data_IF_061323437282
#
_entry.id   IF_061323437282
#
_cell.length_a   1.000
_cell.length_b   1.000
_cell.length_c   1.000
_cell.angle_alpha   90.00
_cell.angle_beta   90.00
_cell.angle_gamma   90.00
#
_symmetry.space_group_name_H-M   'P 1'
#
loop_
_entity.id
_entity.type
_entity.pdbx_description
1 polymer ?
#
# COMPACT_ATOMS: atom_id res chain seq x y z
N UNK A 1 -20.57 -10.54 -13.96
CA UNK A 1 -19.94 -9.78 -12.73
C UNK A 1 -19.68 -10.84 -12.02
N UNK A 2 -18.43 -11.97 -12.44
CA UNK A 2 -17.09 -12.27 -12.04
C UNK A 2 -16.98 -13.10 -11.03
N UNK A 3 -16.93 -14.48 -11.49
CA UNK A 3 -16.02 -14.92 -10.69
C UNK A 3 -14.84 -15.99 -11.92
N UNK A 4 -13.71 -14.66 -11.81
CA UNK A 4 -12.50 -15.30 -11.67
C UNK A 4 -12.06 -15.82 -10.40
N UNK A 5 -11.75 -17.46 -10.58
CA UNK A 5 -11.35 -18.24 -9.85
C UNK A 5 -9.97 -17.98 -8.69
N UNK A 6 -9.58 -17.29 -9.93
CA UNK A 6 -8.04 -16.75 -9.42
C UNK A 6 -7.94 -15.07 -8.46
N UNK A 7 -9.13 -14.38 -8.59
CA UNK A 7 -9.09 -13.38 -8.17
C UNK A 7 -8.73 -12.98 -6.76
N UNK A 8 -8.43 -12.41 -6.10
CA UNK A 8 -7.40 -11.90 -4.68
C UNK A 8 -8.60 -11.53 -4.14
N UNK A 9 -9.73 -11.63 -3.07
CA UNK A 9 -10.55 -10.90 -2.45
C UNK A 9 -9.81 -9.55 -1.55
N UNK A 10 -10.52 -8.75 -1.73
CA UNK A 10 -9.90 -7.33 -1.16
C UNK A 10 -9.76 -7.11 0.44
N UNK A 11 -9.92 -7.81 1.17
CA UNK A 11 -9.86 -8.24 2.14
C UNK A 11 -9.17 -9.59 2.98
N UNK A 12 -8.83 -10.02 2.13
CA UNK A 12 -7.80 -11.29 2.54
C UNK A 12 -6.67 -10.99 2.51
N UNK A 13 -6.33 -11.86 3.97
CA UNK A 13 -5.36 -11.90 4.14
C UNK A 13 -3.85 -12.13 3.55
N UNK A 14 -3.06 -11.28 2.56
CA UNK A 14 -2.04 -11.70 1.89
C UNK A 14 -0.65 -12.31 2.38
N UNK A 15 -0.63 -11.66 3.65
CA UNK A 15 0.63 -12.52 4.42
C UNK A 15 0.66 -13.83 5.03
N UNK A 16 -0.83 -13.34 5.64
CA UNK A 16 -1.37 -14.47 6.34
C UNK A 16 -2.24 -16.08 5.95
N UNK A 17 -2.15 -15.53 4.23
CA UNK A 17 -2.79 -16.51 3.41
C UNK A 17 -1.62 -17.16 2.38
N UNK A 18 -0.02 -16.67 2.90
CA UNK A 18 1.00 -17.16 2.13
C UNK A 18 1.12 -16.51 0.86
N UNK A 19 0.38 -15.88 0.21
CA UNK A 19 0.77 -14.96 -0.97
C UNK A 19 2.15 -14.13 -1.12
N UNK A 20 1.89 -13.51 0.12
CA UNK A 20 2.97 -12.74 0.12
C UNK A 20 3.56 -13.07 1.24
N UNK A 21 5.21 -12.99 1.23
CA UNK A 21 6.10 -13.06 2.76
C UNK A 21 6.35 -11.26 2.78
N UNK A 22 7.24 -11.84 3.42
CA UNK A 22 7.97 -10.53 4.40
C UNK A 22 9.11 -10.00 3.53
N UNK A 23 9.95 -10.65 2.41
CA UNK A 23 10.82 -10.08 1.57
C UNK A 23 9.76 -9.35 0.53
N UNK A 24 9.15 -9.72 0.04
CA UNK A 24 7.93 -9.31 -1.20
C UNK A 24 6.98 -8.39 -0.56
N UNK A 25 7.49 -8.05 0.63
CA UNK A 25 6.54 -6.35 0.88
C UNK A 25 7.47 -5.57 0.53
N UNK A 26 8.66 -5.58 0.24
CA UNK A 26 9.20 -4.28 0.33
C UNK A 26 9.30 -4.15 -1.41
N UNK A 27 9.35 -5.00 -1.96
CA UNK A 27 8.53 -4.49 -3.37
C UNK A 27 7.09 -4.22 -3.87
N UNK A 28 6.50 -4.58 -3.09
CA UNK A 28 5.03 -3.93 -2.86
C UNK A 28 5.07 -2.29 -2.21
N UNK A 29 5.70 -2.28 -1.73
CA UNK A 29 6.11 -0.23 -1.22
C UNK A 29 6.63 -0.08 -2.06
N UNK A 30 7.89 -0.16 -2.99
CA UNK A 30 8.57 0.30 -3.78
C UNK A 30 7.40 0.25 -4.71
N UNK A 31 6.64 -0.21 -5.14
CA UNK A 31 5.55 -0.34 -6.34
C UNK A 31 4.69 0.62 -5.75
N UNK A 32 4.11 0.93 -4.84
CA UNK A 32 3.12 1.82 -4.28
C UNK A 32 3.77 3.19 -4.67
N UNK A 33 4.97 3.34 -3.86
CA UNK A 33 5.66 4.96 -3.68
C UNK A 33 5.74 4.86 -5.26
N UNK A 34 6.20 4.46 -6.23
CA UNK A 34 6.33 4.79 -7.63
C UNK A 34 5.35 4.98 -8.42
N UNK A 35 3.99 4.02 -8.13
CA UNK A 35 2.81 4.51 -8.88
C UNK A 35 1.88 5.34 -8.58
N UNK A 36 2.12 5.75 -7.34
CA UNK A 36 1.32 6.76 -6.86
C UNK A 36 1.48 8.07 -6.28
N UNK A 37 3.36 7.59 -6.75
CA UNK A 37 4.00 9.06 -6.32
C UNK A 37 4.27 9.69 -4.51
N UNK A 38 3.42 9.06 -3.73
CA UNK A 38 4.06 8.84 -2.37
C UNK A 38 5.36 8.29 -1.58
N UNK A 39 5.48 8.76 -0.32
CA UNK A 39 6.72 8.44 0.42
C UNK A 39 5.82 7.41 1.49
N UNK A 40 6.86 6.56 1.64
CA UNK A 40 6.27 5.23 2.78
C UNK A 40 7.51 4.98 3.85
N UNK A 41 7.21 5.63 5.08
CA UNK A 41 8.20 6.05 6.16
C UNK A 41 8.55 4.35 5.90
N UNK A 42 10.44 4.14 6.70
CA UNK A 42 10.18 2.58 7.08
C UNK A 42 9.29 2.07 8.61
N UNK A 43 8.74 2.84 9.73
CA UNK A 43 8.03 3.08 10.58
C UNK A 43 6.21 2.37 10.06
N UNK A 44 6.35 2.41 9.26
CA UNK A 44 4.84 2.05 8.16
C UNK A 44 4.90 0.49 7.44
N UNK A 45 6.18 0.60 7.24
CA UNK A 45 6.13 -0.94 6.65
C UNK A 45 5.92 -2.27 7.68
N UNK A 46 4.85 -2.01 8.04
CA UNK A 46 4.45 -3.36 8.94
C UNK A 46 3.37 -4.22 8.11
N UNK A 47 2.79 -5.30 8.46
CA UNK A 47 1.62 -5.92 8.21
C UNK A 47 0.44 -4.93 8.32
N UNK A 48 0.30 -4.54 9.54
CA UNK A 48 -0.93 -3.97 9.57
C UNK A 48 -1.27 -2.92 8.57
N UNK A 49 -0.44 -2.10 8.38
CA UNK A 49 -0.92 -1.00 6.68
C UNK A 49 -0.67 -2.06 5.64
N UNK A 50 -0.73 -2.98 5.36
CA UNK A 50 -0.47 -3.32 4.04
C UNK A 50 -0.84 -5.30 3.79
N UNK A 51 -1.37 -5.86 4.89
CA UNK A 51 -1.89 -7.16 4.99
C UNK A 51 -3.16 -7.44 3.95
N UNK A 52 -4.02 -6.17 3.49
CA UNK A 52 -5.04 -6.60 2.47
C UNK A 52 -4.79 -5.41 1.55
N UNK A 53 -5.50 -5.97 0.57
CA UNK A 53 -5.58 -5.09 -0.89
C UNK A 53 -6.84 -3.47 -0.03
N UNK A 54 -7.35 -3.53 0.84
CA UNK A 54 -8.02 -2.45 1.42
C UNK A 54 -7.15 -1.60 2.18
N UNK A 55 -6.89 -2.42 2.85
CA UNK A 55 -5.43 -1.75 3.60
C UNK A 55 -4.17 -0.75 2.96
N UNK A 56 -3.70 -1.34 1.67
CA UNK A 56 -2.82 -0.85 1.16
C UNK A 56 -3.41 0.55 0.51
N UNK A 57 -4.55 -0.08 -0.42
CA UNK A 57 -5.58 1.44 -0.74
C UNK A 57 -6.10 2.88 0.09
N UNK A 58 -6.06 2.19 1.39
CA UNK A 58 -6.63 3.31 2.38
C UNK A 58 -5.41 3.86 2.54
N UNK A 59 -4.14 3.28 2.63
CA UNK A 59 -2.76 4.17 3.44
C UNK A 59 -2.20 5.17 2.16
N UNK A 60 -2.45 4.40 0.73
CA UNK A 60 -2.44 5.08 -0.35
C UNK A 60 -3.35 6.61 -0.54
N UNK A 61 -4.47 6.33 -0.20
CA UNK A 61 -5.44 7.50 -0.29
C UNK A 61 -4.87 8.50 0.93
N UNK A 62 -4.84 8.20 1.70
CA UNK A 62 -3.83 9.12 2.77
C UNK A 62 -2.54 10.06 3.07
N UNK A 63 -1.69 8.72 2.10
CA UNK A 63 -0.38 9.21 1.83
C UNK A 63 -0.53 10.46 0.83
N UNK A 64 -1.16 9.98 -0.59
CA UNK A 64 -1.21 11.20 -1.84
C UNK A 64 -2.27 12.48 -0.87
N UNK A 65 -3.33 12.62 0.51
CA UNK A 65 -4.11 13.68 0.39
C UNK A 65 -2.61 14.17 1.61
N UNK A 66 -2.04 13.87 1.81
CA UNK A 66 -0.77 14.07 2.84
C UNK A 66 0.45 14.89 2.37
N UNK A 67 0.69 14.44 1.09
CA UNK A 67 1.63 14.85 0.10
C UNK A 67 1.48 16.16 -0.36
N UNK A 68 0.39 15.88 -0.94
CA UNK A 68 -0.16 17.02 -1.50
C UNK A 68 -0.68 18.49 -0.56
N UNK A 69 -0.74 18.79 0.75
CA UNK A 69 -0.55 19.80 1.64
C UNK A 69 1.02 19.79 2.03
N UNK A 70 2.29 19.08 2.01
CA UNK A 70 3.10 19.34 2.23
C UNK A 70 3.97 20.22 1.50
N UNK A 71 3.71 19.59 -0.37
CA UNK A 71 4.02 20.52 -1.11
C UNK A 71 3.76 21.83 -1.52
N UNK A 72 2.86 22.61 -0.73
CA UNK A 72 2.68 23.54 -0.48
C UNK A 72 3.31 24.53 0.37
N UNK A 73 4.17 23.78 1.54
CA UNK A 73 4.75 24.39 2.10
C UNK A 73 6.09 24.95 2.10
N UNK A 74 6.97 24.24 1.16
CA UNK A 74 8.79 24.07 1.19
C UNK A 74 8.91 25.21 -0.21
N UNK A 75 8.33 26.23 -0.14
CA UNK A 75 8.59 27.35 -1.64
C UNK A 75 8.64 28.62 -0.87
N UNK A 76 9.39 28.76 0.33
CA UNK A 76 9.90 30.44 0.39
C UNK A 76 11.21 30.28 1.13
#
# INVERSE_FOLDING_TARGET
>A
FEDDPQAVPVRDSLFGGGLLDSAHMVEVIVFLEKTFGISIPSTDIIPDNFDTIERMADYVRRAAGAEARQSVGDRT
#
